data_IF_286866160525
#
_entry.id   IF_286866160525
#
_cell.length_a   1.000
_cell.length_b   1.000
_cell.length_c   1.000
_cell.angle_alpha   90.00
_cell.angle_beta   90.00
_cell.angle_gamma   90.00
#
_symmetry.space_group_name_H-M   'P 1'
#
loop_
_entity.id
_entity.type
_entity.pdbx_description
1 polymer ?
#
# COMPACT_ATOMS: atom_id res chain seq x y z
N UNK A 1 -10.26 50.13 -21.74
CA UNK A 1 -11.38 49.55 -21.21
C UNK A 1 -11.75 48.82 -20.02
N UNK A 2 -12.71 47.92 -20.30
CA UNK A 2 -12.91 47.63 -18.74
C UNK A 2 -13.98 46.40 -19.25
N UNK A 3 -13.84 45.18 -18.22
CA UNK A 3 -14.46 44.51 -17.43
C UNK A 3 -15.07 44.17 -16.56
N UNK A 4 -16.61 44.52 -16.53
CA UNK A 4 -17.24 44.46 -15.00
C UNK A 4 -17.98 42.90 -15.13
N UNK A 5 -17.76 42.50 -13.52
CA UNK A 5 -18.99 41.56 -13.30
C UNK A 5 -20.32 42.24 -13.19
N UNK A 6 -21.76 41.28 -14.18
CA UNK A 6 -23.36 41.96 -13.78
C UNK A 6 -23.83 41.05 -13.49
N UNK A 7 -25.03 41.47 -12.67
CA UNK A 7 -26.38 40.66 -11.93
C UNK A 7 -27.50 41.15 -13.07
N UNK A 8 -28.13 39.83 -13.67
CA UNK A 8 -29.41 39.92 -14.07
C UNK A 8 -30.41 39.03 -13.00
N UNK A 9 -31.50 39.12 -12.53
CA UNK A 9 -32.05 38.67 -11.88
C UNK A 9 -33.26 38.23 -12.79
N UNK A 10 -32.97 36.86 -13.06
CA UNK A 10 -34.14 35.60 -14.02
C UNK A 10 -35.58 35.71 -13.42
N UNK A 11 -35.47 35.58 -12.46
CA UNK A 11 -37.29 35.84 -11.23
C UNK A 11 -36.91 35.62 -9.62
N UNK A 12 -37.81 35.93 -8.90
CA UNK A 12 -37.64 36.37 -7.51
C UNK A 12 -36.72 35.60 -6.77
N UNK A 13 -36.15 34.64 -6.96
CA UNK A 13 -35.27 33.56 -6.40
C UNK A 13 -33.86 33.02 -7.41
N UNK A 14 -33.40 33.82 -8.26
CA UNK A 14 -32.64 33.34 -9.22
C UNK A 14 -31.63 34.35 -9.69
N UNK A 15 -30.51 34.82 -9.85
CA UNK A 15 -29.66 35.56 -10.43
C UNK A 15 -28.20 34.78 -11.41
N UNK A 16 -28.79 35.52 -12.55
CA UNK A 16 -27.64 35.19 -14.00
C UNK A 16 -26.43 35.85 -13.69
N UNK A 17 -24.88 35.77 -13.46
CA UNK A 17 -23.78 36.02 -13.55
C UNK A 17 -23.64 36.73 -14.82
N UNK A 18 -23.13 37.54 -15.37
CA UNK A 18 -22.52 37.74 -16.94
C UNK A 18 -20.97 38.57 -16.28
N UNK A 19 -20.36 38.88 -17.71
CA UNK A 19 -19.57 39.73 -18.16
C UNK A 19 -19.78 41.36 -18.57
N UNK A 20 -19.94 42.44 -18.38
CA UNK A 20 -19.84 43.23 -19.31
C UNK A 20 -18.90 43.88 -19.75
N UNK A 21 -18.38 44.17 -21.12
CA UNK A 21 -17.42 44.73 -22.09
C UNK A 21 -17.50 45.85 -22.19
N UNK A 22 -16.86 46.56 -21.88
CA UNK A 22 -17.31 48.27 -22.48
C UNK A 22 -15.68 48.69 -23.12
N UNK A 23 -16.07 49.10 -24.45
CA UNK A 23 -14.92 49.53 -25.25
C UNK A 23 -14.73 50.40 -26.60
N UNK A 24 -14.38 51.49 -26.47
CA UNK A 24 -15.01 52.49 -27.46
C UNK A 24 -16.16 52.88 -27.49
N UNK A 25 -17.10 52.94 -26.42
CA UNK A 25 -18.34 53.87 -26.44
C UNK A 25 -19.53 52.22 -26.56
N UNK A 26 -18.92 51.22 -27.10
CA UNK A 26 -19.57 49.87 -27.18
C UNK A 26 -20.42 49.09 -26.19
N UNK A 27 -20.91 48.24 -25.73
CA UNK A 27 -21.11 47.42 -24.48
C UNK A 27 -21.72 46.11 -25.21
N UNK A 28 -20.85 44.93 -24.67
CA UNK A 28 -21.36 43.77 -24.87
C UNK A 28 -21.61 43.23 -23.54
N UNK A 29 -22.61 42.09 -23.81
CA UNK A 29 -22.36 41.17 -22.10
C UNK A 29 -21.97 39.54 -23.20
N UNK A 30 -21.59 39.09 -21.67
CA UNK A 30 -21.35 37.57 -21.89
C UNK A 30 -21.86 36.83 -20.87
N UNK A 31 -22.95 36.13 -20.77
CA UNK A 31 -23.44 35.53 -20.02
C UNK A 31 -22.96 34.28 -19.66
N UNK A 32 -22.19 34.22 -18.07
CA UNK A 32 -20.86 32.83 -17.63
C UNK A 32 -22.55 31.47 -17.51
N UNK A 33 -23.48 31.92 -17.86
CA UNK A 33 -24.19 30.32 -17.06
C UNK A 33 -24.40 29.81 -15.57
N UNK A 34 -23.50 31.09 -14.61
CA UNK A 34 -23.66 30.69 -13.21
C UNK A 34 -24.98 31.43 -12.78
N UNK A 35 -25.37 30.52 -11.93
CA UNK A 35 -26.97 31.14 -11.19
C UNK A 35 -26.18 30.76 -9.73
N UNK A 36 -26.51 32.39 -9.43
CA UNK A 36 -26.96 32.30 -7.94
C UNK A 36 -28.29 32.38 -7.04
N UNK A 37 -28.81 30.81 -6.34
CA UNK A 37 -29.67 30.80 -5.75
C UNK A 37 -30.46 31.91 -4.52
N UNK A 38 -31.42 31.71 -4.37
CA UNK A 38 -31.79 32.50 -2.68
C UNK A 38 -30.92 32.21 -2.39
N UNK A 39 -30.80 33.00 -0.79
CA UNK A 39 -29.51 32.57 0.37
C UNK A 39 -30.32 32.30 1.50
N UNK A 40 -31.40 31.32 1.21
CA UNK A 40 -32.27 30.62 2.04
C UNK A 40 -30.83 29.74 3.30
N UNK A 41 -30.03 29.39 3.41
CA UNK A 41 -29.44 28.54 3.98
C UNK A 41 -27.92 28.77 4.04
N UNK A 42 -27.23 28.59 5.12
CA UNK A 42 -26.08 28.67 5.26
C UNK A 42 -25.06 28.49 4.13
N UNK A 43 -25.59 27.02 4.19
CA UNK A 43 -24.46 26.51 2.92
C UNK A 43 -25.27 27.27 1.28
N UNK A 44 -26.46 27.44 0.76
CA UNK A 44 -26.68 27.87 0.03
C UNK A 44 -25.78 29.53 -0.33
N UNK A 45 -25.57 30.07 1.00
CA UNK A 45 -24.80 30.88 1.09
C UNK A 45 -23.73 31.10 0.48
N UNK A 46 -22.71 30.05 1.28
CA UNK A 46 -21.32 29.60 0.72
C UNK A 46 -20.91 28.89 -0.21
N UNK A 47 -22.09 28.37 -1.21
CA UNK A 47 -22.36 27.90 -2.63
C UNK A 47 -21.85 28.69 -3.49
N UNK A 48 -23.05 30.41 -3.07
CA UNK A 48 -23.26 31.39 -3.68
C UNK A 48 -21.98 32.32 -3.79
N UNK A 49 -21.52 32.58 -2.42
CA UNK A 49 -20.20 33.09 -2.39
C UNK A 49 -19.11 31.87 -3.39
N UNK A 50 -18.99 31.03 -3.27
CA UNK A 50 -17.62 30.28 -4.67
C UNK A 50 -18.25 30.48 -5.55
N UNK A 51 -19.55 30.39 -6.30
CA UNK A 51 -19.80 30.91 -7.62
C UNK A 51 -19.66 31.79 -7.81
N UNK A 52 -19.91 32.83 -7.17
CA UNK A 52 -18.98 34.45 -7.75
C UNK A 52 -17.48 34.39 -7.39
N UNK A 53 -16.96 33.86 -6.57
CA UNK A 53 -15.55 33.80 -6.77
C UNK A 53 -15.24 33.40 -8.11
N UNK A 54 -15.77 31.85 -8.79
CA UNK A 54 -15.49 31.36 -9.83
C UNK A 54 -15.50 32.34 -10.87
N UNK A 55 -17.06 33.23 -10.94
CA UNK A 55 -17.15 34.37 -11.84
C UNK A 55 -15.93 35.45 -11.91
N UNK A 56 -15.33 35.90 -10.75
CA UNK A 56 -14.56 36.84 -10.53
C UNK A 56 -13.27 36.27 -10.96
N UNK A 57 -12.98 35.18 -11.01
CA UNK A 57 -11.68 34.92 -11.24
C UNK A 57 -11.51 34.46 -13.19
N UNK A 58 -13.15 34.14 -13.75
CA UNK A 58 -12.60 34.51 -15.08
C UNK A 58 -12.66 35.67 -15.88
N UNK A 59 -13.48 36.78 -15.20
CA UNK A 59 -13.51 37.84 -15.53
C UNK A 59 -11.64 38.43 -15.02
N UNK A 60 -11.06 38.10 -14.40
CA UNK A 60 -10.06 38.70 -13.97
C UNK A 60 -8.99 37.66 -14.91
N UNK A 61 -9.10 37.07 -15.82
CA UNK A 61 -8.37 36.30 -16.78
C UNK A 61 -9.01 37.10 -18.44
N UNK A 62 -10.13 37.23 -18.30
CA UNK A 62 -10.16 37.76 -19.49
C UNK A 62 -10.52 39.28 -19.71
N UNK A 63 -9.64 39.96 -18.66
CA UNK A 63 -9.03 40.63 -18.47
C UNK A 63 -7.33 41.36 -19.12
N UNK A 64 -7.27 40.18 -18.36
CA UNK A 64 -5.40 39.89 -19.10
C UNK A 64 -5.76 39.54 -20.42
N UNK A 65 -6.45 38.67 -20.64
CA UNK A 65 -6.36 38.39 -22.12
C UNK A 65 -6.47 39.61 -23.11
N UNK A 66 -6.97 40.61 -22.78
CA UNK A 66 -7.46 41.86 -22.98
C UNK A 66 -6.45 42.75 -23.42
N UNK A 67 -5.62 42.87 -21.73
CA UNK A 67 -4.77 43.74 -21.81
C UNK A 67 -3.40 43.23 -22.64
N UNK A 68 -3.24 41.50 -22.77
CA UNK A 68 -2.40 41.24 -23.56
C UNK A 68 -1.87 41.47 -25.22
N UNK A 69 -3.39 41.43 -25.70
CA UNK A 69 -3.64 42.28 -26.81
C UNK A 69 -3.48 43.53 -27.36
N UNK A 70 -3.88 44.47 -26.45
CA UNK A 70 -3.81 46.02 -26.32
C UNK A 70 -2.23 46.62 -26.36
N UNK A 71 -1.91 45.75 -25.52
CA UNK A 71 -0.09 46.67 -25.34
C UNK A 71 0.99 45.32 -25.63
N UNK A 72 0.45 44.53 -26.76
CA UNK A 72 1.60 43.63 -27.35
C UNK A 72 2.52 42.69 -26.39
N UNK A 73 2.03 42.38 -25.15
CA UNK A 73 2.59 41.78 -24.29
C UNK A 73 2.97 40.41 -24.94
N UNK A 74 3.54 39.89 -25.93
CA UNK A 74 3.77 38.48 -26.42
C UNK A 74 4.28 37.73 -25.43
N UNK A 75 5.09 38.49 -24.30
CA UNK A 75 6.09 37.69 -23.42
C UNK A 75 5.01 37.12 -21.66
N UNK A 76 4.45 38.04 -21.97
CA UNK A 76 3.25 37.02 -20.99
C UNK A 76 2.35 36.44 -21.27
N UNK A 77 1.97 35.91 -22.73
CA UNK A 77 1.40 34.89 -23.20
C UNK A 77 2.52 33.62 -22.84
N UNK A 78 3.22 33.58 -23.49
CA UNK A 78 4.23 32.67 -23.09
C UNK A 78 4.49 31.98 -21.62
N UNK A 79 4.82 32.56 -20.50
CA UNK A 79 4.57 32.31 -19.67
C UNK A 79 3.13 32.15 -18.80
N UNK A 80 2.46 32.14 -19.47
CA UNK A 80 0.87 31.77 -19.17
C UNK A 80 0.52 30.79 -20.06
N UNK A 81 1.19 30.44 -21.47
CA UNK A 81 0.91 29.18 -21.89
C UNK A 81 2.21 28.08 -21.36
N UNK A 82 2.92 28.25 -20.26
CA UNK A 82 3.49 27.45 -19.80
C UNK A 82 3.03 27.26 -18.58
N UNK A 83 1.48 27.91 -17.79
CA UNK A 83 1.13 27.67 -16.47
C UNK A 83 -0.29 27.10 -16.98
N UNK A 84 -0.52 27.88 -18.18
CA UNK A 84 -1.78 27.09 -18.25
C UNK A 84 -2.12 26.20 -19.94
N UNK A 85 -2.18 25.33 -20.47
CA UNK A 85 -2.42 24.52 -21.79
C UNK A 85 -3.36 24.99 -22.41
N UNK A 86 -3.68 25.98 -23.28
CA UNK A 86 -4.74 26.56 -23.50
C UNK A 86 -5.88 25.40 -24.53
N UNK A 87 -5.15 24.57 -25.50
CA UNK A 87 -5.45 23.41 -25.80
C UNK A 87 -6.02 21.95 -25.17
N UNK A 88 -7.56 22.21 -24.88
CA UNK A 88 -7.79 21.39 -24.36
C UNK A 88 -7.93 19.93 -25.19
N UNK A 89 -7.56 19.72 -26.04
CA UNK A 89 -7.28 18.94 -27.22
C UNK A 89 -5.85 17.80 -26.37
N UNK A 90 -4.40 18.83 -25.91
CA UNK A 90 -3.42 18.20 -26.00
C UNK A 90 -2.80 17.60 -24.24
N UNK A 91 -4.03 17.91 -23.33
CA UNK A 91 -3.80 17.60 -22.50
C UNK A 91 -3.58 16.48 -21.79
N UNK A 92 -2.34 15.68 -21.46
CA UNK A 92 -2.23 13.95 -21.07
C UNK A 92 -3.28 13.73 -20.05
N UNK A 93 -3.76 12.58 -20.50
CA UNK A 93 -4.34 11.94 -19.55
C UNK A 93 -4.07 11.27 -18.77
N UNK A 94 -4.07 11.26 -17.36
CA UNK A 94 -3.20 10.37 -16.14
C UNK A 94 -4.00 9.10 -16.53
N UNK A 95 -4.73 8.89 -17.09
CA UNK A 95 -5.58 6.86 -17.05
C UNK A 95 -4.56 6.15 -17.92
N UNK A 96 -4.65 6.70 -19.25
CA UNK A 96 -3.98 6.72 -20.27
C UNK A 96 -2.62 6.40 -20.49
N UNK A 97 -1.85 7.36 -19.78
CA UNK A 97 -0.47 7.20 -19.42
C UNK A 97 0.04 6.12 -18.66
N UNK A 98 -0.91 5.67 -17.43
CA UNK A 98 -0.47 4.63 -16.61
C UNK A 98 -0.89 3.69 -17.41
N UNK A 99 -1.97 3.12 -18.24
CA UNK A 99 -2.59 2.32 -18.90
C UNK A 99 -0.79 1.82 -19.62
N UNK A 100 -0.69 3.17 -20.40
CA UNK A 100 0.91 2.39 -21.41
C UNK A 100 1.91 2.28 -19.98
N UNK A 101 1.98 2.79 -19.04
CA UNK A 101 3.22 2.55 -18.08
C UNK A 101 2.79 1.29 -18.07
N UNK A 102 1.42 0.82 -17.16
CA UNK A 102 1.77 -0.80 -16.84
C UNK A 102 1.53 -1.50 -17.59
N UNK A 103 1.72 -1.62 -19.21
CA UNK A 103 1.77 -2.30 -20.32
C UNK A 103 3.26 -2.85 -19.91
N UNK A 104 4.08 -1.79 -19.87
CA UNK A 104 5.42 -2.60 -19.72
C UNK A 104 5.63 -2.82 -18.07
N UNK A 105 5.05 -2.64 -17.34
CA UNK A 105 5.30 -3.07 -15.90
C UNK A 105 5.24 -4.49 -15.26
N UNK A 106 6.61 -5.23 -15.04
CA UNK A 106 7.04 -6.60 -14.93
C UNK A 106 6.88 -6.71 -13.39
N UNK A 107 6.61 -5.58 -12.62
CA UNK A 107 6.83 -6.28 -11.48
C UNK A 107 5.85 -6.84 -10.68
N UNK A 108 5.84 -7.67 -9.51
CA UNK A 108 4.85 -8.86 -8.63
C UNK A 108 4.19 -7.62 -8.15
N UNK A 109 4.19 -6.35 -7.89
CA UNK A 109 3.02 -5.55 -7.60
C UNK A 109 2.24 -4.89 -8.13
N UNK A 110 2.15 -5.32 -9.53
CA UNK A 110 1.38 -4.80 -10.55
C UNK A 110 -0.19 -5.14 -10.32
N UNK A 111 -0.40 -5.66 -9.25
CA UNK A 111 -1.70 -6.01 -8.83
C UNK A 111 -2.23 -4.51 -8.17
N UNK A 112 -1.35 -4.45 -7.40
CA UNK A 112 -1.36 -3.38 -6.58
C UNK A 112 -1.46 -2.32 -7.36
N UNK A 113 -0.89 -1.78 -8.27
CA UNK A 113 -1.10 -0.54 -9.00
C UNK A 113 -2.09 -0.41 -9.66
N UNK A 114 -3.18 -1.74 -10.39
CA UNK A 114 -4.05 -1.62 -11.16
C UNK A 114 -5.08 -1.29 -9.98
N UNK A 115 -5.10 -2.09 -8.76
CA UNK A 115 -5.93 -1.54 -7.39
C UNK A 115 -5.88 -0.60 -7.17
N UNK A 116 -5.18 0.47 -7.05
CA UNK A 116 -5.21 1.65 -7.00
C UNK A 116 -5.80 2.72 -8.19
N UNK A 117 -5.24 2.18 -9.20
CA UNK A 117 -6.25 2.99 -10.33
C UNK A 117 -7.45 2.63 -10.33
N UNK A 118 -7.97 1.45 -9.61
CA UNK A 118 -9.37 1.05 -9.31
C UNK A 118 -10.31 2.29 -8.69
N UNK A 119 -9.50 2.11 -7.39
CA UNK A 119 -9.63 3.15 -6.42
C UNK A 119 -9.85 4.92 -6.89
N UNK A 120 -8.88 4.93 -8.00
CA UNK A 120 -8.83 6.47 -8.28
C UNK A 120 -10.20 6.93 -9.16
N UNK A 121 -10.50 6.01 -9.78
CA UNK A 121 -11.38 5.77 -10.96
C UNK A 121 -12.57 5.63 -10.09
N UNK A 122 -13.05 5.63 -9.22
CA UNK A 122 -14.17 5.38 -8.64
C UNK A 122 -14.28 6.43 -7.46
N UNK A 123 -13.18 7.16 -7.01
CA UNK A 123 -13.09 8.75 -6.63
C UNK A 123 -13.07 9.37 -7.44
N UNK A 124 -12.98 9.12 -8.46
CA UNK A 124 -12.84 10.32 -9.59
C UNK A 124 -14.13 10.62 -10.22
N UNK A 125 -14.95 9.39 -10.32
CA UNK A 125 -16.24 8.94 -10.97
C UNK A 125 -16.10 9.41 -12.66
N UNK A 126 -14.48 9.70 -13.38
CA UNK A 126 -14.54 9.93 -14.20
C UNK A 126 -13.89 8.88 -15.45
N UNK A 127 -14.03 9.30 -16.36
CA UNK A 127 -13.47 8.48 -17.18
C UNK A 127 -12.16 8.90 -18.09
N UNK A 128 -11.75 10.03 -17.98
CA UNK A 128 -10.52 10.97 -18.62
C UNK A 128 -10.54 11.64 -16.99
N UNK A 129 -8.88 11.33 -16.80
CA UNK A 129 -8.05 12.82 -15.80
C UNK A 129 -7.25 13.48 -15.77
N UNK A 130 -7.30 14.69 -16.57
CA UNK A 130 -5.99 15.11 -17.18
C UNK A 130 -5.21 15.32 -15.85
N UNK A 131 -3.74 15.67 -16.26
CA UNK A 131 -2.50 15.73 -15.41
C UNK A 131 -2.67 16.75 -14.92
N UNK A 132 -3.80 18.15 -14.90
CA UNK A 132 -3.27 19.42 -14.37
C UNK A 132 -4.50 19.63 -13.30
N UNK A 133 -5.30 18.46 -12.93
CA UNK A 133 -6.33 18.34 -11.79
C UNK A 133 -5.52 17.63 -11.10
N UNK A 134 -4.14 17.00 -11.41
CA UNK A 134 -3.86 16.39 -9.59
C UNK A 134 -2.97 17.65 -8.81
N UNK A 135 -3.74 17.80 -8.47
CA UNK A 135 -3.42 19.27 -7.12
C UNK A 135 -2.95 18.44 -5.91
N UNK A 136 -1.69 19.48 -5.01
CA UNK A 136 -1.71 19.07 -3.36
C UNK A 136 -3.30 18.34 -2.70
N UNK A 137 -4.26 19.23 -3.10
CA UNK A 137 -5.59 19.16 -2.48
C UNK A 137 -6.38 18.30 -2.78
N UNK A 138 -6.18 17.90 -4.60
CA UNK A 138 -6.76 16.65 -4.98
C UNK A 138 -5.92 15.26 -4.58
N UNK A 139 -4.66 15.30 -3.99
CA UNK A 139 -4.00 14.35 -3.91
C UNK A 139 -4.58 13.96 -2.22
N UNK A 140 -4.64 15.02 -1.29
CA UNK A 140 -4.63 14.63 -0.11
C UNK A 140 -6.24 14.35 0.24
N UNK A 141 -7.12 14.91 -1.03
CA UNK A 141 -8.89 14.03 -0.88
C UNK A 141 -8.82 12.49 -1.66
N UNK A 142 -7.79 12.56 -2.24
CA UNK A 142 -7.97 10.99 -2.62
C UNK A 142 -7.17 9.60 -1.48
N UNK A 143 -6.43 10.73 -0.41
CA UNK A 143 -5.75 9.68 0.55
C UNK A 143 -6.71 9.52 1.13
N UNK A 144 -7.40 10.55 1.74
CA UNK A 144 -8.77 10.37 2.42
C UNK A 144 -9.87 9.36 1.92
N UNK A 145 -10.09 9.63 0.92
CA UNK A 145 -10.97 8.49 0.15
C UNK A 145 -10.66 7.31 0.61
N UNK A 146 -9.39 6.40 0.45
CA UNK A 146 -8.70 5.16 0.48
C UNK A 146 -8.88 5.14 1.98
N UNK A 147 -8.67 5.91 2.63
CA UNK A 147 -8.66 6.00 4.59
C UNK A 147 -10.09 5.52 4.46
N UNK A 148 -11.06 6.16 4.12
CA UNK A 148 -12.48 5.93 4.30
C UNK A 148 -13.05 4.57 3.80
N UNK A 149 -11.98 4.18 3.08
CA UNK A 149 -12.99 2.66 2.22
C UNK A 149 -12.38 1.58 2.48
N UNK A 150 -11.30 1.69 2.93
CA UNK A 150 -9.68 1.07 3.04
C UNK A 150 -9.03 0.42 4.86
N UNK A 151 -9.14 -0.65 4.97
CA UNK A 151 -8.22 -0.99 6.32
C UNK A 151 -6.60 -0.83 6.48
N UNK A 152 -6.19 -0.45 7.88
CA UNK A 152 -4.90 -1.06 7.98
C UNK A 152 -4.43 -0.09 7.27
N UNK A 153 -3.06 -0.44 6.72
CA UNK A 153 -2.35 0.09 6.10
C UNK A 153 -2.09 -0.62 4.44
N UNK A 154 -3.25 -0.54 4.27
CA UNK A 154 -3.55 -1.07 2.53
C UNK A 154 -3.66 0.60 1.92
N UNK A 155 -4.53 1.62 2.55
CA UNK A 155 -4.88 3.23 2.04
C UNK A 155 -3.19 3.57 2.02
N UNK A 156 -2.13 3.72 2.36
CA UNK A 156 -0.83 3.85 2.50
C UNK A 156 -0.09 3.27 1.26
N UNK A 157 -0.72 1.52 1.35
CA UNK A 157 -0.07 1.28 0.13
C UNK A 157 -0.53 1.55 -1.14
N UNK A 158 -1.21 2.15 -1.18
CA UNK A 158 -2.26 2.05 -2.71
C UNK A 158 -1.38 4.07 -3.03
N UNK A 159 -1.78 4.29 -1.33
CA UNK A 159 -1.47 5.81 -2.44
C UNK A 159 0.28 6.04 -2.95
N UNK A 160 1.18 5.37 -1.94
CA UNK A 160 2.49 4.98 -2.63
C UNK A 160 2.66 4.42 -3.74
N UNK A 161 1.63 3.38 -4.45
CA UNK A 161 1.33 3.53 -6.11
C UNK A 161 0.97 4.60 -6.77
N UNK A 162 0.38 5.33 -6.44
CA UNK A 162 -0.48 6.46 -6.69
C UNK A 162 0.80 7.45 -6.58
N UNK A 163 1.73 7.64 -5.79
CA UNK A 163 3.01 8.70 -6.18
C UNK A 163 3.69 8.21 -6.87
N UNK A 164 4.06 6.65 -6.85
CA UNK A 164 5.09 6.29 -8.01
C UNK A 164 4.53 6.24 -9.58
N UNK A 165 3.20 6.78 -9.87
CA UNK A 165 2.95 6.71 -11.01
C UNK A 165 2.41 8.35 -11.38
N UNK A 166 2.27 9.46 -10.46
CA UNK A 166 2.45 10.77 -10.22
C UNK A 166 4.31 10.94 -11.01
N UNK A 167 5.36 10.18 -10.04
CA UNK A 167 6.43 10.10 -10.43
C UNK A 167 6.84 9.71 -11.96
N UNK A 168 6.35 8.90 -12.97
CA UNK A 168 6.38 8.66 -13.96
C UNK A 168 5.82 9.80 -14.30
N UNK A 169 4.93 10.85 -14.21
CA UNK A 169 4.50 11.81 -15.08
C UNK A 169 5.35 12.73 -15.51
N UNK A 170 6.19 12.94 -14.42
CA UNK A 170 7.43 13.93 -13.95
C UNK A 170 8.46 13.53 -14.87
N UNK A 171 8.86 12.51 -15.05
CA UNK A 171 9.85 11.49 -15.54
C UNK A 171 9.45 12.08 -17.01
N UNK A 172 7.95 12.02 -17.63
CA UNK A 172 7.77 12.05 -18.62
C UNK A 172 7.95 14.10 -19.17
N UNK A 173 8.32 14.69 -18.14
CA UNK A 173 8.30 16.23 -18.17
C UNK A 173 6.85 16.53 -18.22
N UNK A 174 5.40 15.96 -17.91
CA UNK A 174 3.97 16.14 -18.36
C UNK A 174 3.57 17.20 -16.97
N UNK A 175 4.07 16.87 -15.55
CA UNK A 175 4.49 17.87 -14.79
C UNK A 175 5.71 18.48 -14.07
N UNK A 176 5.75 19.32 -13.49
CA UNK A 176 6.47 20.72 -13.21
C UNK A 176 7.43 20.50 -11.72
N UNK A 177 6.30 19.81 -10.97
CA UNK A 177 6.60 19.08 -9.64
C UNK A 177 5.23 18.11 -9.33
N UNK A 178 6.01 17.67 -7.92
CA UNK A 178 5.13 16.55 -7.48
C UNK A 178 3.95 16.96 -6.47
N UNK A 179 3.19 16.73 -7.00
CA UNK A 179 1.65 17.21 -5.86
C UNK A 179 1.71 16.14 -4.65
N UNK A 180 2.08 15.47 -4.88
CA UNK A 180 2.65 14.56 -3.20
C UNK A 180 3.31 14.64 -2.25
N UNK A 181 4.19 15.92 -2.59
CA UNK A 181 5.63 16.21 -2.01
C UNK A 181 4.92 16.75 -0.12
N UNK A 182 5.49 16.56 0.28
CA UNK A 182 4.83 17.18 1.61
C UNK A 182 3.88 16.96 2.43
N UNK A 183 2.99 15.27 1.92
CA UNK A 183 2.08 14.90 2.25
C UNK A 183 2.35 13.42 3.40
N UNK A 184 2.58 13.85 4.70
CA UNK A 184 2.81 12.29 5.67
C UNK A 184 1.64 11.54 5.19
N UNK A 185 2.86 10.08 5.33
CA UNK A 185 1.89 9.21 5.20
C UNK A 185 2.14 8.19 6.48
N UNK A 186 1.00 8.67 7.62
CA UNK A 186 1.34 7.97 8.87
C UNK A 186 0.95 6.21 8.96
N UNK A 187 1.58 5.84 9.03
CA UNK A 187 1.16 3.74 8.96
C UNK A 187 0.35 3.98 10.58
N UNK A 188 -0.32 2.52 10.18
CA UNK A 188 -1.05 1.97 11.46
C UNK A 188 -0.07 1.79 12.36
N UNK A 189 0.06 1.05 13.02
CA UNK A 189 1.16 -0.36 14.03
C UNK A 189 0.49 -1.35 13.63
N UNK A 190 1.55 -2.29 13.54
CA UNK A 190 1.33 -3.43 13.00
C UNK A 190 0.55 -4.58 13.65
N UNK A 191 -0.94 -4.99 13.10
CA UNK A 191 -1.36 -5.75 13.61
C UNK A 191 -1.22 -7.16 14.06
N UNK A 192 -0.42 -7.04 15.15
CA UNK A 192 0.29 -8.25 15.96
C UNK A 192 0.04 -9.41 15.67
N UNK A 193 0.50 -10.29 14.77
CA UNK A 193 0.10 -11.72 14.56
C UNK A 193 -0.10 -12.57 15.56
N UNK A 194 -1.10 -13.88 15.31
CA UNK A 194 -0.96 -14.75 15.89
C UNK A 194 0.01 -15.32 16.10
N UNK A 195 0.09 -16.12 17.16
CA UNK A 195 1.56 -16.84 17.41
C UNK A 195 1.54 -18.09 18.31
N UNK A 196 1.80 -19.49 17.49
CA UNK A 196 1.46 -20.59 18.29
C UNK A 196 2.51 -20.79 19.25
N UNK A 197 2.20 -21.28 20.63
CA UNK A 197 2.88 -21.93 21.45
C UNK A 197 3.51 -22.94 20.98
N UNK A 198 4.72 -23.43 21.45
CA UNK A 198 4.80 -25.00 21.71
C UNK A 198 3.97 -25.88 22.22
N UNK A 199 3.29 -25.60 23.15
CA UNK A 199 1.91 -26.30 23.62
C UNK A 199 1.12 -26.93 22.70
N UNK A 200 0.76 -25.48 21.82
CA UNK A 200 -0.63 -25.36 20.84
C UNK A 200 0.19 -25.85 19.54
N UNK A 201 1.15 -25.83 19.45
CA UNK A 201 1.89 -26.79 18.21
C UNK A 201 1.82 -27.86 18.08
N UNK A 202 2.22 -28.99 19.67
CA UNK A 202 1.44 -30.42 20.23
C UNK A 202 0.38 -30.38 20.09
N UNK A 203 -0.27 -29.77 20.39
CA UNK A 203 -1.80 -29.65 19.98
C UNK A 203 -2.34 -29.84 18.60
N UNK A 204 -2.01 -29.41 18.11
CA UNK A 204 -2.15 -29.34 16.41
C UNK A 204 -1.57 -30.52 16.10
N UNK A 205 -0.84 -30.69 15.77
CA UNK A 205 0.24 -32.32 15.72
C UNK A 205 -0.48 -33.79 16.20
N UNK A 206 -1.20 -33.68 17.54
CA UNK A 206 -2.17 -34.80 17.88
C UNK A 206 -3.49 -34.61 17.22
N UNK A 207 -3.92 -33.34 17.22
CA UNK A 207 -5.24 -33.13 16.29
C UNK A 207 -5.53 -33.73 14.96
N UNK A 208 -6.70 -34.58 14.49
CA UNK A 208 -6.61 -34.89 12.90
C UNK A 208 -7.05 -33.83 12.17
N UNK A 209 -5.51 -33.90 11.20
CA UNK A 209 -6.55 -32.93 10.18
C UNK A 209 -6.61 -33.40 8.48
N UNK A 210 -7.87 -32.68 7.78
CA UNK A 210 -8.72 -32.96 6.76
C UNK A 210 -7.49 -33.36 5.48
N UNK A 211 -6.23 -33.04 5.49
CA UNK A 211 -5.32 -32.81 4.80
C UNK A 211 -3.78 -33.16 5.45
N UNK A 212 -3.02 -34.41 5.17
CA UNK A 212 -2.53 -34.98 5.39
C UNK A 212 -1.03 -33.58 5.21
N UNK A 213 -0.87 -33.54 3.68
CA UNK A 213 -0.08 -32.65 3.32
C UNK A 213 0.09 -31.26 4.29
N UNK A 214 -1.33 -30.32 4.01
CA UNK A 214 -1.40 -29.31 4.74
C UNK A 214 -0.59 -29.67 6.04
N UNK A 215 -0.93 -30.16 7.10
CA UNK A 215 -0.57 -31.13 8.28
C UNK A 215 1.36 -30.62 8.11
N UNK A 216 1.58 -31.92 7.60
CA UNK A 216 2.87 -31.72 7.11
C UNK A 216 4.03 -30.60 6.95
N UNK A 217 2.64 -29.86 6.07
CA UNK A 217 3.86 -28.30 5.24
C UNK A 217 3.82 -27.25 6.64
N UNK A 218 2.21 -27.18 7.33
CA UNK A 218 2.27 -26.04 7.82
C UNK A 218 3.46 -26.27 9.39
N UNK A 219 3.50 -27.45 10.14
CA UNK A 219 4.24 -28.16 11.15
C UNK A 219 5.69 -27.91 11.06
N UNK A 220 6.00 -28.73 9.45
CA UNK A 220 7.14 -28.29 9.31
C UNK A 220 7.78 -26.40 9.30
N UNK A 221 7.21 -25.63 8.71
CA UNK A 221 7.28 -24.35 8.72
C UNK A 221 7.47 -23.35 10.07
N UNK A 222 6.90 -24.34 11.00
CA UNK A 222 6.75 -23.94 12.32
C UNK A 222 7.93 -24.67 12.96
N UNK A 223 8.79 -25.65 12.72
CA UNK A 223 10.08 -25.80 12.69
C UNK A 223 11.20 -25.35 12.26
N UNK A 224 11.25 -24.61 10.52
CA UNK A 224 12.00 -24.33 9.85
C UNK A 224 11.84 -22.46 9.44
N UNK A 225 10.72 -21.89 9.68
CA UNK A 225 10.22 -20.70 9.59
C UNK A 225 10.06 -20.41 7.91
N UNK A 226 10.19 -21.63 7.29
CA UNK A 226 10.00 -21.11 5.47
C UNK A 226 8.68 -20.46 5.41
N UNK A 227 8.50 -19.90 4.52
CA UNK A 227 7.29 -18.71 4.09
C UNK A 227 6.43 -20.06 3.05
N UNK A 228 5.36 -19.85 3.30
CA UNK A 228 4.44 -20.51 2.32
C UNK A 228 4.86 -20.55 0.91
N UNK A 229 5.63 -20.00 -0.27
CA UNK A 229 6.22 -19.86 -1.50
C UNK A 229 7.17 -20.84 -1.52
N UNK A 230 8.25 -20.74 -0.40
CA UNK A 230 8.95 -21.45 -0.12
C UNK A 230 8.58 -23.06 0.27
N UNK A 231 7.96 -23.31 1.15
CA UNK A 231 7.61 -24.85 1.41
C UNK A 231 6.63 -25.24 -0.03
N UNK A 232 6.08 -24.45 -0.59
CA UNK A 232 5.05 -25.19 -1.50
C UNK A 232 5.86 -25.65 -3.04
N UNK A 233 7.09 -25.22 -2.69
CA UNK A 233 8.20 -24.86 -4.08
C UNK A 233 9.19 -26.14 -3.51
N UNK A 234 9.14 -26.27 -2.28
CA UNK A 234 10.17 -27.00 -1.80
C UNK A 234 10.54 -28.62 -2.67
N UNK A 235 11.42 -28.71 -3.14
CA UNK A 235 11.81 -30.32 -3.55
C UNK A 235 12.89 -30.60 -2.84
N UNK A 236 12.73 -32.32 -3.14
CA UNK A 236 14.09 -33.29 -2.09
C UNK A 236 15.17 -32.58 -2.64
N UNK A 237 16.27 -32.38 -3.89
CA UNK A 237 17.05 -32.21 -4.01
C UNK A 237 17.74 -31.15 -2.82
N UNK A 238 16.55 -29.57 -2.31
CA UNK A 238 16.97 -29.05 -1.71
C UNK A 238 17.27 -29.13 -0.27
N UNK A 239 16.87 -30.62 0.03
CA UNK A 239 17.70 -31.27 1.17
C UNK A 239 18.60 -31.75 1.46
N UNK A 240 19.55 -31.74 2.35
CA UNK A 240 20.63 -32.75 2.74
C UNK A 240 20.47 -33.80 4.14
N UNK A 241 20.08 -34.43 3.71
CA UNK A 241 19.66 -35.92 4.87
C UNK A 241 20.72 -36.12 5.46
N UNK A 242 21.96 -36.36 5.07
CA UNK A 242 23.37 -36.74 5.32
C UNK A 242 23.76 -35.32 6.41
N UNK A 243 23.96 -33.94 6.23
CA UNK A 243 24.33 -33.14 6.89
C UNK A 243 22.41 -32.57 7.77
N UNK A 244 21.73 -32.80 7.62
CA UNK A 244 20.52 -32.61 8.13
C UNK A 244 19.81 -30.69 7.80
N UNK A 245 20.68 -30.41 6.54
CA UNK A 245 20.59 -29.07 6.24
C UNK A 245 19.71 -28.78 4.87
N UNK A 246 19.19 -27.70 4.65
CA UNK A 246 18.24 -27.40 3.74
C UNK A 246 18.78 -26.00 3.23
N UNK A 247 19.11 -25.92 1.52
CA UNK A 247 19.47 -25.09 1.24
C UNK A 247 18.36 -24.84 -0.17
N UNK A 248 17.71 -23.42 -0.03
CA UNK A 248 16.96 -22.73 -0.85
C UNK A 248 17.12 -21.75 -1.91
N UNK A 249 16.64 -21.71 -2.84
CA UNK A 249 16.64 -20.00 -3.29
C UNK A 249 15.48 -19.12 -2.94
N UNK A 250 15.22 -18.69 -2.01
CA UNK A 250 13.67 -17.52 -1.40
C UNK A 250 13.38 -16.09 -2.34
N UNK A 251 12.09 -17.38 -3.07
CA UNK A 251 11.21 -16.72 -4.15
C UNK A 251 10.68 -15.27 -3.61
N UNK A 252 10.79 -14.52 -2.56
CA UNK A 252 10.35 -13.15 -2.37
C UNK A 252 11.65 -12.39 -2.57
N UNK A 253 12.85 -12.85 -2.09
CA UNK A 253 14.18 -11.91 -2.00
C UNK A 253 14.80 -12.15 -2.97
N UNK A 254 14.67 -12.78 -4.22
CA UNK A 254 15.56 -13.10 -5.35
C UNK A 254 15.85 -12.12 -6.30
N UNK A 255 15.19 -11.29 -6.39
CA UNK A 255 15.09 -10.06 -6.81
C UNK A 255 15.28 -8.83 -6.11
N UNK A 256 15.88 -8.67 -5.09
CA UNK A 256 16.42 -7.63 -4.26
C UNK A 256 17.00 -7.92 -3.26
N UNK A 257 18.04 -8.98 -3.88
CA UNK A 257 19.00 -9.43 -2.34
C UNK A 257 19.95 -10.17 -2.65
N UNK A 258 21.18 -9.73 -2.54
CA UNK A 258 22.43 -10.96 -3.24
C UNK A 258 23.09 -12.08 -2.15
N UNK A 259 21.85 -12.04 -1.25
CA UNK A 259 21.74 -13.02 -0.11
C UNK A 259 20.30 -13.69 -0.43
N UNK A 260 19.33 -14.24 -1.55
CA UNK A 260 18.54 -14.93 -1.26
C UNK A 260 18.52 -16.50 -1.14
N UNK A 261 19.82 -17.32 -0.80
CA UNK A 261 19.88 -18.33 -0.49
C UNK A 261 20.02 -19.06 0.59
N UNK A 262 19.07 -19.31 1.49
CA UNK A 262 19.19 -19.64 2.81
C UNK A 262 19.50 -21.31 2.79
N UNK A 263 20.47 -20.69 4.18
CA UNK A 263 20.45 -22.26 4.64
C UNK A 263 20.42 -22.42 5.92
N UNK A 264 19.48 -23.62 6.19
CA UNK A 264 19.31 -23.81 7.46
C UNK A 264 19.58 -24.99 7.79
N UNK A 265 20.23 -25.62 9.36
CA UNK A 265 19.77 -26.61 9.72
C UNK A 265 18.73 -26.62 10.50
N UNK A 266 18.30 -28.38 9.96
CA UNK A 266 16.70 -28.98 10.86
C UNK A 266 17.53 -29.60 11.34
N UNK A 267 16.29 -29.46 12.85
CA UNK A 267 16.01 -30.07 13.88
C UNK A 267 15.45 -31.78 13.01
N UNK A 268 15.35 -32.83 14.54
CA UNK A 268 14.99 -34.22 14.06
C UNK A 268 13.36 -33.78 13.86
N UNK A 269 12.79 -33.46 14.40
CA UNK A 269 11.44 -32.95 14.34
C UNK A 269 10.95 -32.44 12.60
N UNK A 270 11.59 -31.27 12.18
CA UNK A 270 11.61 -31.13 10.83
C UNK A 270 12.29 -31.94 9.68
N UNK A 271 13.04 -33.21 9.99
CA UNK A 271 13.13 -34.12 9.34
C UNK A 271 12.10 -35.07 9.06
N UNK A 272 11.85 -35.63 10.11
CA UNK A 272 10.60 -36.67 10.50
C UNK A 272 9.38 -36.04 9.43
N UNK A 273 8.93 -34.55 9.59
CA UNK A 273 7.67 -34.02 8.49
C UNK A 273 8.12 -34.08 7.40
N UNK A 274 9.77 -34.15 6.76
CA UNK A 274 9.79 -34.01 5.60
C UNK A 274 9.83 -35.55 4.69
N UNK A 275 9.47 -36.72 5.45
CA UNK A 275 9.60 -38.13 5.46
C UNK A 275 10.61 -38.58 4.36
N UNK A 276 11.54 -39.61 4.22
CA UNK A 276 12.35 -39.85 3.60
C UNK A 276 11.69 -40.37 2.39
N UNK A 277 12.24 -39.86 1.39
CA UNK A 277 11.09 -39.94 -0.03
C UNK A 277 12.76 -41.35 -0.72
N UNK A 278 12.33 -41.80 -2.03
CA UNK A 278 12.95 -42.93 -2.43
C UNK A 278 12.94 -42.80 -3.83
N UNK A 279 12.40 -41.43 -4.21
CA UNK A 279 11.78 -41.04 -5.52
C UNK A 279 13.27 -39.69 -6.29
N UNK A 280 11.92 -39.38 -7.52
CA UNK A 280 13.22 -37.82 -8.78
C UNK A 280 13.86 -37.18 -7.17
N UNK A 281 14.42 -36.43 -7.46
CA UNK A 281 15.15 -35.14 -6.43
C UNK A 281 14.75 -34.23 -6.79
N UNK A 282 13.80 -33.68 -7.73
CA UNK A 282 13.16 -33.21 -8.52
C UNK A 282 11.85 -33.03 -7.79
N UNK A 283 11.30 -34.05 -7.48
CA UNK A 283 9.71 -33.98 -6.72
C UNK A 283 9.76 -33.25 -6.02
N UNK A 284 8.42 -32.49 -5.46
CA UNK A 284 8.24 -31.89 -4.42
C UNK A 284 7.74 -32.11 -2.86
N UNK A 285 8.22 -31.50 -1.90
CA UNK A 285 8.56 -32.57 -0.38
C UNK A 285 6.60 -32.52 -0.23
N UNK A 286 5.98 -31.27 -0.31
CA UNK A 286 4.75 -31.46 0.11
C UNK A 286 4.15 -31.29 -1.34
N UNK A 287 2.90 -32.20 -1.57
CA UNK A 287 1.67 -31.97 -2.27
C UNK A 287 0.29 -31.40 -1.82
N UNK A 288 0.77 -29.51 -1.91
CA UNK A 288 0.14 -28.50 -1.30
C UNK A 288 -0.78 -28.39 -2.43
N UNK A 289 -2.25 -28.25 -2.43
CA UNK A 289 -3.74 -27.67 -2.88
C UNK A 289 -3.32 -25.94 -2.90
N UNK A 290 -4.08 -25.29 -3.63
CA UNK A 290 -4.21 -23.72 -3.81
C UNK A 290 -3.82 -23.10 -2.16
N UNK A 291 -3.31 -22.23 -2.02
CA UNK A 291 -3.28 -21.06 -0.59
C UNK A 291 -4.62 -20.67 -0.29
N UNK A 292 -5.74 -20.31 -1.12
CA UNK A 292 -6.84 -20.45 -0.30
C UNK A 292 -7.35 -21.41 0.25
N UNK A 293 -6.97 -22.75 -0.68
CA UNK A 293 -7.99 -23.88 -0.43
C UNK A 293 -7.22 -24.41 0.97
N UNK A 294 -5.62 -24.27 1.02
CA UNK A 294 -5.27 -24.53 2.41
C UNK A 294 -5.20 -23.63 3.31
N UNK A 295 -5.90 -22.27 2.90
CA UNK A 295 -6.10 -21.88 4.77
C UNK A 295 -7.41 -22.04 4.86
N UNK A 296 -8.55 -22.72 4.05
CA UNK A 296 -9.91 -23.15 4.48
C UNK A 296 -9.56 -24.67 5.44
N UNK A 297 -8.54 -25.33 4.97
CA UNK A 297 -8.68 -26.64 6.25
C UNK A 297 -7.34 -26.18 7.21
N UNK A 298 -6.63 -25.17 6.96
CA UNK A 298 -6.21 -25.03 8.61
C UNK A 298 -6.80 -24.33 9.50
N UNK A 299 -7.90 -23.13 8.88
CA UNK A 299 -8.74 -23.11 9.27
C UNK A 299 -9.75 -23.95 10.32
N UNK A 300 -10.36 -24.69 9.38
CA UNK A 300 -10.75 -26.28 10.44
C UNK A 300 -10.14 -26.99 11.52
N UNK A 301 -8.56 -26.98 10.94
CA UNK A 301 -8.03 -27.59 11.74
C UNK A 301 -7.70 -27.40 13.11
N UNK A 302 -7.05 -25.92 13.06
CA UNK A 302 -7.01 -25.32 14.05
C UNK A 302 -8.16 -25.05 15.11
N UNK A 303 -9.61 -25.02 14.41
CA UNK A 303 -10.93 -24.85 15.21
C UNK A 303 -11.27 -26.36 16.19
N UNK A 304 -10.68 -27.48 15.21
CA UNK A 304 -10.61 -28.52 15.52
C UNK A 304 -9.65 -29.00 17.12
N UNK A 305 -8.69 -28.26 16.65
CA UNK A 305 -7.56 -28.27 17.56
C UNK A 305 -8.25 -27.38 19.22
N UNK A 306 -9.19 -26.74 19.27
CA UNK A 306 -10.04 -26.09 20.21
C UNK A 306 -8.74 -24.64 20.28
N UNK A 307 -8.69 -24.07 19.22
CA UNK A 307 -7.13 -22.78 19.39
C UNK A 307 -7.89 -21.93 18.83
N UNK A 308 -8.32 -20.98 19.84
CA UNK A 308 -9.01 -19.20 19.37
C UNK A 308 -7.99 -18.33 18.65
N UNK A 309 -7.48 -18.60 17.78
CA UNK A 309 -6.82 -17.90 17.46
C UNK A 309 -7.08 -17.81 15.83
N UNK A 310 -6.75 -16.78 14.96
CA UNK A 310 -6.67 -16.72 13.62
C UNK A 310 -5.30 -16.63 13.20
N UNK A 311 -5.37 -18.29 12.48
CA UNK A 311 -4.05 -18.74 12.44
C UNK A 311 -4.31 -18.94 10.77
N UNK A 312 -2.71 -18.36 9.96
CA UNK A 312 -2.96 -18.28 8.50
C UNK A 312 -1.46 -19.09 8.30
N UNK A 313 -1.03 -19.72 7.40
CA UNK A 313 -0.03 -20.06 7.25
C UNK A 313 1.52 -19.37 7.57
N UNK A 314 1.42 -17.89 7.58
CA UNK A 314 2.42 -17.49 8.09
C UNK A 314 2.51 -17.11 9.47
N UNK A 315 1.56 -17.59 10.02
CA UNK A 315 1.33 -17.33 11.68
C UNK A 315 2.25 -18.61 11.76
N UNK A 316 2.91 -20.01 10.95
CA UNK A 316 3.86 -20.87 11.57
C UNK A 316 5.39 -19.80 11.46
N UNK A 317 5.42 -19.26 10.55
CA UNK A 317 7.33 -18.38 10.30
C UNK A 317 7.12 -17.37 11.48
N UNK A 318 6.05 -17.15 12.22
CA UNK A 318 5.96 -15.56 12.97
C UNK A 318 6.16 -16.47 14.44
N UNK A 319 5.50 -18.25 14.58
CA UNK A 319 5.79 -18.68 15.94
C UNK A 319 7.00 -19.60 16.04
N UNK A 320 7.79 -19.77 14.63
CA UNK A 320 8.94 -20.45 14.89
C UNK A 320 10.03 -19.94 15.85
N UNK A 321 10.07 -18.20 14.69
CA UNK A 321 10.79 -17.03 15.15
C UNK A 321 10.29 -17.13 17.02
N UNK A 322 9.63 -16.44 16.90
CA UNK A 322 9.51 -15.87 18.72
C UNK A 322 9.84 -17.52 19.43
N UNK A 323 9.24 -18.72 18.88
CA UNK A 323 9.70 -19.71 19.96
C UNK A 323 11.17 -19.79 20.14
N UNK A 324 11.75 -20.07 18.78
CA UNK A 324 13.63 -19.59 19.10
C UNK A 324 13.94 -18.95 19.74
N UNK A 325 13.46 -17.52 19.43
CA UNK A 325 13.86 -16.94 20.45
C UNK A 325 13.99 -16.64 22.14
N UNK A 326 12.44 -17.34 22.59
CA UNK A 326 12.22 -17.85 23.64
C UNK A 326 12.73 -19.01 24.13
N UNK A 327 13.50 -20.15 23.38
CA UNK A 327 14.77 -20.44 23.66
C UNK A 327 15.75 -20.15 23.59
N UNK A 328 15.86 -19.14 23.96
CA UNK A 328 17.60 -18.36 23.93
C UNK A 328 18.19 -17.95 22.59
N UNK A 329 17.41 -18.16 21.02
CA UNK A 329 18.22 -17.55 20.63
C UNK A 329 18.30 -16.23 20.47
N UNK A 330 19.56 -15.43 20.14
CA UNK A 330 19.65 -13.97 20.19
C UNK A 330 18.84 -13.57 18.48
N UNK A 331 18.51 -12.20 18.60
CA UNK A 331 17.86 -12.18 17.51
C UNK A 331 18.33 -12.07 16.08
N UNK A 332 20.06 -12.03 15.90
CA UNK A 332 20.50 -11.84 14.81
C UNK A 332 20.71 -13.38 14.66
N UNK A 333 20.78 -14.20 15.18
CA UNK A 333 20.52 -15.31 15.08
C UNK A 333 19.28 -16.03 14.35
N UNK A 334 18.06 -15.70 15.18
CA UNK A 334 16.47 -15.81 14.49
C UNK A 334 16.36 -14.92 13.52
N UNK A 335 16.94 -13.98 13.06
CA UNK A 335 16.70 -13.38 11.81
C UNK A 335 17.37 -13.39 10.85
N UNK A 336 18.75 -15.00 10.79
CA UNK A 336 19.77 -15.18 9.90
C UNK A 336 19.15 -16.62 9.80
N UNK A 337 18.17 -17.22 10.54
CA UNK A 337 17.68 -18.72 10.82
C UNK A 337 15.85 -18.45 10.06
N UNK A 338 15.79 -17.07 10.23
CA UNK A 338 14.18 -16.55 8.78
C UNK A 338 14.67 -16.22 7.63
N UNK A 339 15.91 -15.67 7.48
CA UNK A 339 16.02 -15.07 6.29
C UNK A 339 15.74 -13.70 5.95
N UNK A 340 15.78 -12.88 7.23
CA UNK A 340 15.43 -12.01 7.34
C UNK A 340 17.03 -11.27 6.30
N UNK A 341 16.94 -10.03 5.70
CA UNK A 341 17.87 -9.06 5.43
C UNK A 341 18.23 -7.91 6.25
N UNK A 342 17.69 -7.86 7.27
CA UNK A 342 18.05 -7.03 8.13
C UNK A 342 17.16 -7.44 9.80
N UNK A 343 17.62 -7.06 10.83
CA UNK A 343 17.18 -7.49 12.16
C UNK A 343 16.14 -6.66 12.60
N UNK A 344 15.74 -5.44 11.60
CA UNK A 344 14.37 -4.84 12.14
C UNK A 344 13.35 -5.52 11.68
N UNK A 345 12.89 -6.70 10.81
CA UNK A 345 11.92 -7.78 11.06
C UNK A 345 11.53 -8.30 12.13
N UNK A 346 12.66 -8.56 12.83
CA UNK A 346 12.98 -9.96 13.54
C UNK A 346 12.24 -8.84 15.16
N UNK A 347 12.91 -7.65 15.23
CA UNK A 347 12.91 -6.86 16.43
C UNK A 347 11.14 -6.35 17.25
N UNK A 348 10.46 -6.69 15.85
CA UNK A 348 8.73 -6.95 16.64
C UNK A 348 8.68 -8.29 17.22
N UNK A 349 9.38 -9.34 17.52
CA UNK A 349 8.86 -10.25 18.07
C UNK A 349 9.95 -10.11 19.77
N UNK A 350 10.38 -9.05 20.00
CA UNK A 350 11.06 -8.67 21.29
C UNK A 350 10.34 -8.77 22.41
N UNK A 351 9.22 -7.82 21.89
CA UNK A 351 8.30 -7.58 22.85
C UNK A 351 7.75 -9.00 23.62
N UNK A 352 7.62 -9.87 22.99
CA UNK A 352 7.11 -11.14 23.44
C UNK A 352 7.85 -11.78 24.47
N UNK A 353 9.30 -11.33 24.72
CA UNK A 353 10.59 -11.75 25.58
C UNK A 353 10.36 -11.21 26.66
N UNK A 354 9.54 -10.87 27.18
CA UNK A 354 9.94 -10.40 28.67
C UNK A 354 9.55 -11.61 29.76
N UNK A 355 9.02 -12.72 29.58
CA UNK A 355 9.59 -13.76 29.86
C UNK A 355 11.05 -14.31 29.98
N UNK A 356 11.45 -13.97 28.80
CA UNK A 356 12.94 -14.11 29.05
C UNK A 356 13.56 -12.73 29.65
N UNK A 357 13.50 -11.87 29.70
CA UNK A 357 14.04 -10.61 30.49
C UNK A 357 13.81 -10.99 32.33
N UNK A 358 12.88 -11.70 32.23
CA UNK A 358 12.79 -12.45 33.78
C UNK A 358 13.87 -13.01 34.51
N UNK A 359 13.80 -14.25 33.14
CA UNK A 359 14.42 -15.20 33.71
C UNK A 359 15.92 -15.28 33.26
N UNK A 360 16.59 -13.99 32.40
CA UNK A 360 17.87 -13.65 32.55
C UNK A 360 18.03 -12.84 33.53
N UNK A 361 17.43 -12.25 34.64
CA UNK A 361 17.94 -11.29 35.70
C UNK A 361 17.50 -12.72 36.66
N UNK A 362 16.59 -13.65 36.79
CA UNK A 362 16.67 -14.59 37.78
C UNK A 362 18.37 -16.08 37.65
N UNK A 363 18.86 -15.89 36.27
CA UNK A 363 19.68 -16.71 36.22
C UNK A 363 21.25 -15.79 36.60
N UNK A 364 21.12 -14.63 36.96
CA UNK A 364 22.19 -14.28 37.78
C UNK A 364 22.75 -15.04 39.26
N UNK A 365 23.98 -15.55 39.35
CA UNK A 365 24.08 -16.40 40.94
C UNK A 365 23.76 -15.21 42.00
N UNK A 366 23.17 -15.36 42.87
CA UNK A 366 22.51 -14.71 44.42
C UNK A 366 23.93 -14.88 44.92
N UNK A 367 24.14 -13.42 45.33
CA UNK A 367 25.22 -12.42 46.54
C UNK A 367 24.96 -12.63 48.07
N UNK A 368 25.44 -13.60 48.71
CA UNK A 368 25.37 -13.09 50.32
C UNK A 368 26.18 -11.67 50.48
N UNK A 369 24.86 -11.10 50.57
CA UNK A 369 25.09 -9.35 51.18
C UNK A 369 24.69 -10.06 52.61
N UNK A 370 25.72 -9.28 53.34
CA UNK A 370 25.86 -8.99 54.97
C UNK A 370 25.64 -7.75 55.15
N UNK A 371 24.44 -7.21 55.52
CA UNK A 371 24.09 -6.06 55.91
C UNK A 371 24.58 -6.06 57.53
N UNK A 372 25.33 -5.16 57.64
CA UNK A 372 25.71 -4.38 59.03
C UNK A 372 25.01 -3.98 60.32
#
# INVERSE_FOLDING_TARGET
MGITLGKKQLNKRRVSLYLNYSYNGKRRKEYLGIILDAPTSAERRAENRNKVLIARQIRAKKELEFLSVEYHLNDIENTFNDILPTDKSNVPDFYILIGQYLDTYHKKDKKMVRACITHLRLFTRKKSLPVTLLTKDFCINFLEYLRGHLRGNTPIGYFKKFRMCINKCIEKKLMTSNPTDGIRLMQFDEVTKAILSLKEIQKLAITPCPNNEVKRAFLFSCYCGLRWCDVHQLQYKDIDFSSNRLTILQQKVQSHSKNAILHLNLNHTAIKLLQRHKGINEELVFGLPSYSYTLRILNKWVKRANIHKHITFHCARHSFITNIMANGANIKTAASLAGHSTTRHTEKYVHIIDELKQKAVDSLPDIIVNYK
#
